data_IF_778892430504
#
_entry.id   IF_778892430504
#
_cell.length_a   1.000
_cell.length_b   1.000
_cell.length_c   1.000
_cell.angle_alpha   90.00
_cell.angle_beta   90.00
_cell.angle_gamma   90.00
#
_symmetry.space_group_name_H-M   'P 1'
#
loop_
_entity.id
_entity.type
_entity.pdbx_description
1 polymer ?
#
# COMPACT_ATOMS: atom_id res chain seq x y z
N UNK A 1 14.85 25.44 34.60
CA UNK A 1 13.96 24.24 34.32
C UNK A 1 14.59 22.95 34.89
N UNK A 2 13.96 22.05 35.15
CA UNK A 2 15.08 20.97 36.05
C UNK A 2 15.69 20.36 35.01
N UNK A 3 16.59 19.43 35.75
CA UNK A 3 17.84 18.60 34.45
C UNK A 3 16.73 17.29 34.43
N UNK A 4 16.02 17.02 35.36
CA UNK A 4 14.56 15.51 34.94
C UNK A 4 13.86 16.52 33.72
N UNK A 5 12.97 17.41 33.54
CA UNK A 5 12.42 17.67 32.73
C UNK A 5 13.41 17.94 31.85
N UNK A 6 14.61 18.09 31.36
CA UNK A 6 15.35 18.44 30.31
C UNK A 6 15.64 16.92 29.56
N UNK A 7 15.87 15.84 31.08
CA UNK A 7 16.07 14.47 30.53
C UNK A 7 14.64 14.04 29.78
N UNK A 8 13.63 14.11 30.29
CA UNK A 8 12.57 13.21 29.68
C UNK A 8 12.21 14.12 28.41
N UNK A 9 11.94 15.46 27.88
CA UNK A 9 12.17 16.12 26.80
C UNK A 9 12.85 15.59 25.25
N UNK A 10 13.90 15.21 25.65
CA UNK A 10 14.71 14.72 25.11
C UNK A 10 14.86 12.76 24.68
N UNK A 11 14.24 12.00 25.88
CA UNK A 11 13.33 11.13 25.40
C UNK A 11 12.00 11.13 24.65
N UNK A 12 11.15 12.25 24.69
CA UNK A 12 9.75 12.22 24.02
C UNK A 12 9.94 11.95 22.56
N UNK A 13 11.04 13.02 22.48
CA UNK A 13 11.73 13.41 20.82
C UNK A 13 12.50 12.64 20.24
N UNK A 14 13.20 11.48 20.68
CA UNK A 14 13.46 10.21 20.19
C UNK A 14 12.43 9.30 19.95
N UNK A 15 11.67 8.91 20.78
CA UNK A 15 10.31 8.41 20.69
C UNK A 15 9.78 9.22 19.76
N UNK A 16 9.36 10.49 19.40
CA UNK A 16 8.82 10.31 18.45
C UNK A 16 9.62 10.88 17.06
N UNK A 17 10.55 10.94 17.22
CA UNK A 17 11.62 10.93 15.47
C UNK A 17 11.61 9.27 15.43
N UNK A 18 11.70 8.32 16.21
CA UNK A 18 11.46 6.64 15.77
C UNK A 18 10.36 6.39 15.55
N UNK A 19 8.98 6.81 15.76
CA UNK A 19 7.81 6.67 15.61
C UNK A 19 7.19 7.01 14.16
N UNK A 20 7.86 8.27 13.57
CA UNK A 20 7.95 9.25 12.59
C UNK A 20 8.58 8.12 11.32
N UNK A 21 9.60 7.69 11.90
CA UNK A 21 9.96 7.06 10.88
C UNK A 21 9.50 5.90 10.81
N UNK A 22 9.46 4.72 11.62
CA UNK A 22 8.71 3.96 11.48
C UNK A 22 7.27 3.67 10.42
N UNK A 23 6.38 4.91 10.68
CA UNK A 23 5.24 5.14 9.60
C UNK A 23 5.79 5.70 8.27
N UNK A 24 6.79 6.32 8.29
CA UNK A 24 7.54 6.70 6.96
C UNK A 24 7.94 5.41 6.15
N UNK A 25 8.73 5.11 6.69
CA UNK A 25 8.86 3.31 5.82
C UNK A 25 7.96 2.31 5.89
N UNK A 26 6.67 2.42 6.71
CA UNK A 26 5.45 1.62 6.24
C UNK A 26 4.89 2.26 4.97
N UNK A 27 4.73 3.41 5.31
CA UNK A 27 4.26 4.35 3.88
C UNK A 27 5.12 3.92 2.42
N UNK A 28 6.52 4.10 2.67
CA UNK A 28 7.27 3.33 1.19
C UNK A 28 7.14 2.18 1.03
N UNK A 29 6.95 1.26 1.74
CA UNK A 29 6.50 -0.15 1.58
C UNK A 29 4.97 -0.49 0.89
N UNK A 30 4.08 0.56 1.41
CA UNK A 30 2.69 0.44 0.58
C UNK A 30 2.97 0.92 -0.49
N UNK A 31 3.52 2.18 -0.85
CA UNK A 31 4.07 3.25 -2.50
C UNK A 31 4.84 2.06 -3.08
N UNK A 32 5.95 0.90 -2.93
CA UNK A 32 6.56 0.06 -3.96
C UNK A 32 5.52 -1.14 -4.20
N UNK A 33 4.61 -1.46 -3.30
CA UNK A 33 4.18 -2.23 -3.62
C UNK A 33 2.73 -2.22 -4.72
N UNK A 34 2.07 -0.54 -4.42
CA UNK A 34 0.98 -0.28 -5.42
C UNK A 34 1.93 -0.01 -6.88
N UNK A 35 2.75 0.14 -7.05
CA UNK A 35 4.02 0.99 -7.94
C UNK A 35 4.07 -0.48 -8.57
N UNK A 36 4.58 -1.75 -7.66
CA UNK A 36 4.64 -2.93 -8.76
C UNK A 36 3.66 -3.35 -9.65
N UNK A 37 2.47 -3.50 -8.64
CA UNK A 37 1.35 -3.81 -8.98
C UNK A 37 0.56 -2.67 -10.44
N UNK A 38 1.36 -1.49 -10.53
CA UNK A 38 0.30 -0.38 -11.62
C UNK A 38 1.83 -1.21 -12.61
N UNK A 39 3.08 -1.26 -12.16
CA UNK A 39 3.78 -1.37 -13.53
C UNK A 39 3.08 -2.91 -14.00
N UNK A 40 2.79 -4.15 -13.45
CA UNK A 40 2.43 -5.36 -13.87
C UNK A 40 0.98 -4.78 -14.43
N UNK A 41 -0.12 -4.40 -13.82
CA UNK A 41 -0.92 -4.03 -14.70
C UNK A 41 -1.13 -3.43 -16.02
N UNK A 42 0.12 -2.44 -16.46
CA UNK A 42 0.48 -1.96 -17.51
C UNK A 42 0.71 -2.84 -18.46
N UNK A 43 1.72 -3.85 -18.29
CA UNK A 43 2.07 -5.06 -18.95
C UNK A 43 0.89 -5.86 -19.40
N UNK A 44 0.08 -6.26 -18.73
CA UNK A 44 -1.01 -7.32 -18.85
C UNK A 44 -1.47 -6.82 -20.35
N UNK A 45 -2.09 -5.88 -21.09
CA UNK A 45 -2.60 -5.98 -21.96
C UNK A 45 -1.22 -5.96 -22.95
N UNK A 46 -2.33 -7.34 -24.12
CA UNK A 46 -1.81 -7.58 -25.40
C UNK A 46 -0.64 -8.82 -25.16
N UNK A 47 -0.53 -9.14 -23.93
CA UNK A 47 0.83 -10.50 -23.46
C UNK A 47 -0.38 -11.68 -23.26
N UNK A 48 -0.12 -12.28 -23.72
CA UNK A 48 -0.74 -13.89 -24.22
C UNK A 48 0.16 -15.00 -23.10
N UNK A 49 -0.28 -16.09 -23.28
CA UNK A 49 0.26 -17.19 -22.78
C UNK A 49 0.48 -17.52 -21.87
N UNK A 50 1.85 -17.95 -21.59
CA UNK A 50 2.63 -18.29 -20.20
C UNK A 50 2.94 -16.96 -19.61
N UNK A 51 3.75 -16.00 -20.35
CA UNK A 51 4.13 -14.73 -19.89
C UNK A 51 2.66 -13.95 -18.83
N UNK A 52 1.55 -14.12 -19.91
CA UNK A 52 0.63 -13.74 -19.42
C UNK A 52 -0.06 -14.51 -18.03
N UNK A 53 -0.02 -15.49 -17.99
CA UNK A 53 -0.26 -16.36 -16.51
C UNK A 53 0.75 -15.64 -15.72
N UNK A 54 1.87 -16.10 -15.68
CA UNK A 54 3.06 -15.54 -14.69
C UNK A 54 2.77 -13.74 -14.19
N UNK A 55 2.22 -13.19 -15.05
CA UNK A 55 2.42 -11.81 -14.83
C UNK A 55 0.61 -11.71 -13.96
N UNK A 56 0.01 -12.24 -14.25
CA UNK A 56 -1.12 -12.77 -13.27
C UNK A 56 -0.79 -12.86 -11.68
N UNK A 57 0.21 -13.68 -11.39
CA UNK A 57 0.53 -14.45 -10.67
C UNK A 57 1.46 -13.57 -9.64
N UNK A 58 2.07 -12.85 -10.66
CA UNK A 58 3.21 -11.41 -10.42
C UNK A 58 1.93 -10.25 -9.77
N UNK A 59 0.91 -9.95 -10.26
CA UNK A 59 0.04 -9.43 -9.97
C UNK A 59 -0.75 -9.61 -8.46
N UNK A 60 -1.19 -11.02 -8.45
CA UNK A 60 -1.88 -11.39 -7.19
C UNK A 60 -1.16 -11.28 -5.95
N UNK A 61 -0.04 -11.85 -6.21
CA UNK A 61 1.37 -11.14 -4.90
C UNK A 61 1.58 -10.34 -4.76
N UNK A 62 1.83 -9.20 -5.36
CA UNK A 62 1.76 -7.77 -5.87
C UNK A 62 0.47 -7.32 -4.82
N UNK A 63 -0.36 -7.70 -5.04
CA UNK A 63 -1.49 -7.39 -4.56
C UNK A 63 -1.72 -7.71 -3.04
N UNK A 64 -1.35 -9.23 -2.54
CA UNK A 64 -1.22 -9.50 -1.20
C UNK A 64 -0.31 -8.45 -0.25
N UNK A 65 0.94 -8.17 -1.05
CA UNK A 65 1.92 -7.62 -0.70
C UNK A 65 1.39 -5.97 -0.02
N UNK A 66 0.78 -5.35 -1.56
CA UNK A 66 0.23 -3.99 -1.36
C UNK A 66 -0.91 -3.94 0.02
N UNK A 67 -1.39 -5.02 0.13
CA UNK A 67 -2.90 -5.27 1.23
C UNK A 67 -2.27 -5.32 2.49
N UNK A 68 -0.95 -5.84 2.91
CA UNK A 68 -0.51 -6.36 4.01
C UNK A 68 -0.03 -4.99 4.51
N UNK A 69 1.11 -4.38 3.53
CA UNK A 69 1.41 -3.25 4.25
C UNK A 69 0.76 -2.18 3.99
N UNK A 70 -0.80 -2.26 3.76
CA UNK A 70 -2.05 -1.10 4.02
C UNK A 70 -2.31 -1.42 5.16
N UNK A 71 -2.62 -2.76 5.79
CA UNK A 71 -3.08 -3.21 7.11
C UNK A 71 -2.11 -2.81 7.95
N UNK A 72 -0.84 -3.00 7.93
CA UNK A 72 0.27 -2.43 8.79
C UNK A 72 0.19 -0.80 9.46
N UNK A 73 0.32 -0.21 8.04
CA UNK A 73 0.41 1.30 7.99
C UNK A 73 -0.74 1.96 8.78
N UNK A 74 -1.96 0.72 9.12
CA UNK A 74 -3.58 1.39 9.75
C UNK A 74 -3.10 1.39 11.10
N UNK A 75 -2.77 -0.03 11.36
CA UNK A 75 -2.53 -0.33 12.87
C UNK A 75 -1.62 0.57 13.38
N UNK A 76 -0.38 1.16 12.83
CA UNK A 76 0.70 1.81 12.94
C UNK A 76 -0.03 3.11 13.66
N UNK A 77 -0.70 3.65 12.53
CA UNK A 77 -1.36 4.69 13.00
C UNK A 77 -2.15 5.08 14.02
N UNK A 78 -3.28 3.95 14.26
CA UNK A 78 -4.00 3.75 15.36
C UNK A 78 -3.18 3.76 16.83
N UNK A 79 -2.26 2.85 16.83
CA UNK A 79 -1.06 2.80 17.80
C UNK A 79 -0.60 4.30 18.55
N UNK A 80 -0.82 5.35 16.91
CA UNK A 80 0.28 6.79 17.27
C UNK A 80 -1.56 7.62 17.75
N UNK A 81 -2.96 7.37 17.50
CA UNK A 81 -3.90 8.14 17.72
C UNK A 81 -4.22 8.76 16.65
N UNK A 82 -3.88 7.88 15.01
CA UNK A 82 -4.37 8.79 13.92
C UNK A 82 -5.23 7.41 13.56
N UNK A 83 -6.31 7.60 14.01
CA UNK A 83 -7.50 6.98 13.73
C UNK A 83 -8.59 6.99 12.54
N UNK A 84 -8.43 8.57 12.01
CA UNK A 84 -8.85 8.47 10.51
C UNK A 84 -8.30 8.23 9.65
N UNK A 85 -8.41 7.56 8.42
CA UNK A 85 -7.46 6.90 7.62
C UNK A 85 -8.05 7.47 5.98
N UNK A 86 -8.79 8.51 6.23
CA UNK A 86 -9.32 9.28 4.80
C UNK A 86 -7.91 9.79 3.92
N UNK A 87 -6.91 9.79 4.44
CA UNK A 87 -5.36 10.04 3.74
C UNK A 87 -5.29 9.31 3.51
N UNK A 88 -5.17 7.64 3.92
CA UNK A 88 -4.70 6.80 3.21
C UNK A 88 -5.49 6.34 2.35
N UNK A 89 -6.86 6.67 2.55
CA UNK A 89 -7.55 6.11 1.51
C UNK A 89 -7.79 6.81 -0.03
N UNK A 90 -7.00 8.32 0.31
CA UNK A 90 -6.70 9.25 -0.76
C UNK A 90 -4.91 9.01 -1.24
N UNK A 91 -3.87 9.06 -0.42
CA UNK A 91 -3.06 8.46 -0.94
C UNK A 91 -2.67 6.99 -1.56
N UNK A 92 -3.56 6.13 -0.74
CA UNK A 92 -3.34 4.59 -1.11
C UNK A 92 -4.29 3.80 -1.36
N UNK A 93 -4.87 4.15 -2.17
CA UNK A 93 -6.01 3.21 -2.80
C UNK A 93 -6.32 2.11 -2.46
N UNK A 94 -7.19 1.57 -2.23
CA UNK A 94 -7.40 -0.42 -2.36
C UNK A 94 -6.87 -0.49 -4.23
N UNK A 95 -5.78 -1.67 -4.09
CA UNK A 95 -5.88 -2.14 -5.65
C UNK A 95 -6.71 -2.57 -6.08
N UNK A 96 -7.25 -2.82 -6.98
CA UNK A 96 -8.25 -3.75 -7.83
C UNK A 96 -7.67 -5.03 -7.54
N UNK A 97 -8.66 -5.82 -6.97
CA UNK A 97 -8.72 -7.87 -7.31
C UNK A 97 -8.47 -8.26 -8.45
N UNK A 98 -8.63 -7.44 -9.81
CA UNK A 98 -8.64 -8.28 -11.09
C UNK A 98 -8.03 -6.69 -11.92
N UNK A 99 -7.14 -6.99 -12.69
CA UNK A 99 -6.65 -5.71 -13.94
C UNK A 99 -7.68 -5.82 -14.36
N UNK A 100 -8.38 -4.15 -14.71
CA UNK A 100 -9.31 -4.22 -15.26
C UNK A 100 -9.75 -4.47 -16.94
N UNK A 101 -8.99 -5.25 -17.77
CA UNK A 101 -8.47 -5.99 -18.58
C UNK A 101 -8.88 -7.37 -18.57
N UNK A 102 -9.56 -8.21 -17.24
CA UNK A 102 -10.02 -9.50 -17.04
C UNK A 102 -11.53 -9.13 -17.00
N UNK A 103 -12.26 -7.58 -16.98
CA UNK A 103 -13.51 -7.68 -17.00
C UNK A 103 -13.79 -8.07 -18.59
N UNK A 104 -14.03 -8.70 -19.24
CA UNK A 104 -14.54 -8.97 -20.59
C UNK A 104 -16.07 -7.95 -20.76
N UNK A 105 -15.60 -7.10 -22.21
CA UNK A 105 -16.89 -6.79 -22.52
C UNK A 105 -17.78 -7.91 -22.26
N UNK A 106 -18.83 -7.59 -21.83
CA UNK A 106 -20.30 -8.51 -21.86
C UNK A 106 -21.02 -8.35 -22.82
N UNK A 107 -21.41 -8.90 -23.79
CA UNK A 107 -22.21 -9.48 -25.17
C UNK A 107 -22.21 -8.24 -25.80
N UNK A 108 -22.06 -8.73 -26.89
CA UNK A 108 -22.49 -8.00 -28.30
C UNK A 108 -22.92 -9.31 -29.15
N UNK A 109 -24.33 -9.44 -28.65
CA UNK A 109 -25.14 -10.86 -29.33
C UNK A 109 -26.48 -10.05 -29.73
N UNK A 110 -26.58 -9.67 -31.21
CA UNK A 110 -27.35 -9.77 -32.30
C UNK A 110 -28.01 -8.48 -32.29
N UNK A 111 -28.74 -8.21 -33.66
CA UNK A 111 -28.93 -9.58 -34.59
C UNK A 111 -28.22 -9.34 -35.59
#
# INVERSE_FOLDING_TARGET
MSRRGEGLRRVEEEIAREKAAALGRAGERLSRALEDIARIAARLPGTVGAERERLLLEYDEAWVRAREARLALLIQREALGLRRHAVVDELFPEPPRRPAAAARPEGRAGP
#
